data_IF_446465016405
#
_entry.id   IF_446465016405
#
_cell.length_a   1.000
_cell.length_b   1.000
_cell.length_c   1.000
_cell.angle_alpha   90.00
_cell.angle_beta   90.00
_cell.angle_gamma   90.00
#
_symmetry.space_group_name_H-M   'P 1'
#
loop_
_entity.id
_entity.type
_entity.pdbx_description
1 polymer ?
#
# COMPACT_ATOMS: atom_id res chain seq x y z
N UNK A 1 -0.70 10.06 -28.92
CA UNK A 1 -1.41 9.50 -27.63
C UNK A 1 -1.22 10.00 -26.36
N UNK A 2 -2.04 10.25 -25.49
CA UNK A 2 -1.91 11.27 -24.73
C UNK A 2 -1.30 10.38 -23.30
N UNK A 3 -0.48 10.52 -22.64
CA UNK A 3 -0.06 9.98 -21.11
C UNK A 3 -1.28 9.91 -20.05
N UNK A 4 -1.70 8.45 -19.63
CA UNK A 4 -2.79 8.75 -18.69
C UNK A 4 -2.22 9.05 -17.36
N UNK A 5 -3.00 10.64 -16.98
CA UNK A 5 -2.36 11.15 -15.32
C UNK A 5 -2.36 9.94 -14.55
N UNK A 6 -1.71 10.28 -13.22
CA UNK A 6 -1.42 9.16 -12.39
C UNK A 6 -2.55 8.90 -11.79
N UNK A 7 -3.53 10.22 -11.09
CA UNK A 7 -4.72 9.04 -10.38
C UNK A 7 -5.67 8.59 -11.38
N UNK A 8 -5.86 8.47 -12.32
CA UNK A 8 -6.51 7.64 -13.78
C UNK A 8 -5.93 6.64 -13.80
N UNK A 9 -4.55 6.67 -13.93
CA UNK A 9 -3.70 5.49 -13.73
C UNK A 9 -4.28 4.52 -12.71
N UNK A 10 -4.12 4.97 -11.46
CA UNK A 10 -3.84 4.39 -10.19
C UNK A 10 -5.45 3.45 -10.23
N UNK A 11 -6.39 4.24 -10.82
CA UNK A 11 -7.33 3.48 -10.56
C UNK A 11 -7.97 2.34 -11.41
N UNK A 12 -7.46 2.98 -12.53
CA UNK A 12 -7.35 1.97 -13.59
C UNK A 12 -6.56 0.26 -13.17
N UNK A 13 -5.60 0.79 -12.16
CA UNK A 13 -4.86 -0.31 -11.46
C UNK A 13 -5.92 -1.16 -10.31
N UNK A 14 -6.64 -0.16 -9.71
CA UNK A 14 -7.28 -0.74 -9.00
C UNK A 14 -8.81 -1.28 -8.80
N UNK A 15 -8.99 -0.81 -10.56
CA UNK A 15 -10.25 -2.00 -11.08
C UNK A 15 -9.80 -2.86 -11.92
N UNK A 16 -8.57 -3.38 -12.38
CA UNK A 16 -8.13 -4.24 -12.66
C UNK A 16 -7.62 -5.66 -11.75
N UNK A 17 -7.30 -5.15 -10.19
CA UNK A 17 -7.06 -5.99 -9.25
C UNK A 17 -7.81 -5.85 -8.00
N UNK A 18 -8.30 -4.92 -7.59
CA UNK A 18 -9.13 -4.92 -6.41
C UNK A 18 -8.32 -4.42 -5.31
N UNK A 19 -6.83 -4.38 -5.87
CA UNK A 19 -6.20 -3.26 -4.36
C UNK A 19 -5.81 -1.80 -4.51
N UNK A 20 -5.69 -1.46 -3.42
CA UNK A 20 -5.66 -0.22 -3.11
C UNK A 20 -4.03 0.17 -3.33
N UNK A 21 -3.88 1.25 -4.70
CA UNK A 21 -3.12 1.14 -5.66
C UNK A 21 -2.42 2.81 -4.90
N UNK A 22 -1.27 2.78 -4.16
CA UNK A 22 -0.65 4.06 -4.11
C UNK A 22 0.48 4.42 -4.03
N UNK A 23 1.13 5.96 -4.80
CA UNK A 23 2.38 5.99 -4.91
C UNK A 23 3.54 6.96 -4.07
N UNK A 24 3.99 6.36 -3.08
CA UNK A 24 5.28 7.52 -2.55
C UNK A 24 6.18 8.01 -2.97
N UNK A 25 6.72 9.00 -2.55
CA UNK A 25 8.22 9.67 -2.62
C UNK A 25 9.19 8.73 -1.83
N UNK A 26 10.45 9.22 -1.80
CA UNK A 26 11.87 8.26 -1.00
C UNK A 26 11.31 8.41 0.49
N UNK A 27 10.97 9.68 0.42
CA UNK A 27 10.58 9.79 2.21
C UNK A 27 9.13 9.12 2.68
N UNK A 28 9.04 8.40 1.95
CA UNK A 28 7.57 7.50 2.52
C UNK A 28 6.53 8.86 2.53
N UNK A 29 6.24 9.77 1.83
CA UNK A 29 5.12 10.27 1.91
C UNK A 29 4.34 9.66 0.84
N UNK A 30 3.21 9.55 0.88
CA UNK A 30 2.29 9.49 -0.12
C UNK A 30 1.45 10.37 -0.99
N UNK A 31 1.94 10.25 -2.31
CA UNK A 31 1.71 11.16 -3.09
C UNK A 31 0.39 11.10 -3.72
N UNK A 32 0.09 10.16 -4.47
CA UNK A 32 -1.15 9.48 -5.04
C UNK A 32 -1.77 8.64 -4.62
N UNK A 33 -2.88 8.12 -4.28
CA UNK A 33 -3.49 6.43 -4.05
C UNK A 33 -5.08 6.76 -4.48
N UNK A 34 -5.89 5.50 -4.81
CA UNK A 34 -6.65 4.87 -5.09
C UNK A 34 -7.24 3.51 -5.07
N UNK A 35 -8.33 3.36 -4.24
CA UNK A 35 -9.05 4.82 -3.10
C UNK A 35 -8.00 5.60 -2.55
N UNK A 36 -8.85 6.93 -2.47
CA UNK A 36 -7.76 7.21 -1.37
C UNK A 36 -7.74 7.30 -0.02
N UNK A 37 -9.10 6.68 0.64
CA UNK A 37 -9.27 6.61 1.62
C UNK A 37 -8.90 5.12 1.54
N UNK A 38 -7.90 4.53 3.57
CA UNK A 38 -7.78 3.22 3.29
C UNK A 38 -9.01 2.13 3.94
N UNK A 39 -8.64 1.11 4.06
CA UNK A 39 -9.71 0.30 4.58
C UNK A 39 -10.38 0.62 5.45
N UNK A 40 -11.33 0.11 5.92
CA UNK A 40 -12.10 0.83 7.44
C UNK A 40 -10.58 0.24 8.28
N UNK A 41 -10.62 -1.10 8.58
CA UNK A 41 -10.14 -2.07 9.43
C UNK A 41 -8.40 -0.73 9.78
N UNK A 42 -7.66 -0.65 8.63
CA UNK A 42 -6.48 -0.01 8.75
C UNK A 42 -6.97 1.41 8.92
N UNK A 43 -7.69 2.21 8.64
CA UNK A 43 -7.95 3.59 9.57
C UNK A 43 -8.42 3.73 10.41
N UNK A 44 -9.27 2.30 11.14
CA UNK A 44 -9.04 2.10 12.47
C UNK A 44 -7.52 2.37 13.51
N UNK A 45 -6.78 0.99 12.82
CA UNK A 45 -5.66 1.02 13.12
C UNK A 45 -4.46 2.25 13.21
N UNK A 46 -4.78 3.42 12.43
CA UNK A 46 -3.90 4.77 11.67
C UNK A 46 -3.95 5.00 12.85
N UNK A 47 -5.80 5.07 13.88
CA UNK A 47 -6.39 6.31 14.97
C UNK A 47 -6.04 6.33 15.83
N UNK A 48 -5.22 5.25 16.13
CA UNK A 48 -4.36 4.65 17.53
C UNK A 48 -3.07 5.34 17.25
N UNK A 49 -2.74 5.56 18.26
CA UNK A 49 -1.15 6.45 17.94
C UNK A 49 0.57 5.18 18.22
N UNK A 50 0.24 4.19 18.81
CA UNK A 50 0.52 3.17 18.89
C UNK A 50 0.54 2.06 17.65
N UNK A 51 -0.55 1.66 17.09
CA UNK A 51 -1.14 0.69 16.38
C UNK A 51 -0.44 1.64 14.73
N UNK A 52 -0.36 2.94 14.82
CA UNK A 52 0.16 3.58 13.73
C UNK A 52 1.49 3.69 13.85
N UNK A 53 2.57 3.50 14.84
CA UNK A 53 3.47 3.58 14.98
C UNK A 53 4.16 2.13 14.27
N UNK A 54 3.56 1.15 14.59
CA UNK A 54 3.64 -0.17 13.94
C UNK A 54 3.30 -0.25 12.22
N UNK A 55 2.71 0.07 12.09
CA UNK A 55 2.30 0.33 10.83
C UNK A 55 3.62 1.48 10.28
N UNK A 56 3.55 2.22 10.26
CA UNK A 56 4.71 3.16 9.65
C UNK A 56 5.83 2.45 10.00
N UNK A 57 6.49 1.79 10.99
CA UNK A 57 7.77 0.70 11.18
C UNK A 57 8.00 -0.16 9.79
N UNK A 58 6.54 -0.51 9.80
CA UNK A 58 6.23 -2.05 8.50
C UNK A 58 6.54 -1.74 7.86
N UNK A 59 5.97 -0.47 7.38
CA UNK A 59 5.97 0.28 5.69
C UNK A 59 7.36 0.95 5.65
N UNK A 60 8.10 1.18 6.44
CA UNK A 60 9.48 1.52 6.44
C UNK A 60 10.11 0.61 6.11
N UNK A 61 10.08 -1.08 6.77
CA UNK A 61 11.14 -1.89 6.81
C UNK A 61 11.04 -2.56 5.47
N UNK A 62 9.50 -2.46 4.68
CA UNK A 62 9.32 -2.81 3.45
C UNK A 62 10.26 -2.00 2.61
N UNK A 63 9.85 -0.92 2.21
CA UNK A 63 10.22 -0.19 1.56
C UNK A 63 11.86 -0.61 1.66
N UNK A 64 12.75 -0.52 2.49
CA UNK A 64 14.34 -1.16 2.92
C UNK A 64 14.18 -2.58 2.43
N UNK A 65 13.01 -3.70 2.19
CA UNK A 65 13.55 -4.74 1.69
C UNK A 65 13.74 -4.72 0.10
N UNK A 66 12.43 -3.59 -0.27
CA UNK A 66 12.48 -3.77 -1.91
C UNK A 66 13.50 -2.78 -2.59
N UNK A 67 14.11 -2.05 -1.76
CA UNK A 67 15.30 -1.62 -2.20
C UNK A 67 16.73 -1.85 -2.43
N UNK A 68 16.65 -3.20 -0.98
CA UNK A 68 17.85 -4.27 -1.20
C UNK A 68 17.52 -5.06 -2.82
N UNK A 69 15.82 -5.67 -2.50
CA UNK A 69 16.16 -6.56 -3.49
C UNK A 69 16.28 -6.15 -5.27
N UNK A 70 15.89 -4.54 -5.09
CA UNK A 70 15.87 -3.78 -6.46
C UNK A 70 14.69 -4.04 -7.10
N UNK A 71 13.46 -4.46 -6.68
CA UNK A 71 12.48 -5.53 -7.09
C UNK A 71 11.04 -5.37 -6.15
N UNK A 72 10.02 -6.46 -6.46
CA UNK A 72 9.07 -6.41 -5.40
C UNK A 72 8.98 -7.14 -4.40
N UNK A 73 8.87 -6.64 -3.53
CA UNK A 73 8.47 -7.50 -1.84
C UNK A 73 7.49 -7.08 -1.70
N UNK A 74 6.91 -8.46 -1.34
CA UNK A 74 5.46 -8.79 -0.81
C UNK A 74 5.89 -9.26 0.63
N UNK A 75 4.68 -8.26 1.24
CA UNK A 75 5.01 -8.49 3.07
C UNK A 75 3.87 -8.67 3.61
N UNK A 76 3.54 -9.77 4.85
CA UNK A 76 1.95 -9.35 5.89
C UNK A 76 2.38 -8.57 6.83
N UNK A 77 1.44 -7.40 6.48
CA UNK A 77 1.59 -6.33 7.85
C UNK A 77 1.50 -6.96 9.51
N UNK A 78 1.80 -6.40 10.33
CA UNK A 78 1.73 -6.99 11.55
C UNK A 78 0.18 -7.39 11.85
N UNK A 79 -0.55 -6.82 11.74
CA UNK A 79 -2.45 -6.87 11.58
C UNK A 79 -2.95 -7.75 10.67
N UNK A 80 -1.71 -8.65 9.52
CA UNK A 80 -2.42 -9.46 8.88
C UNK A 80 -2.98 -9.32 7.28
N UNK A 81 -2.89 -8.18 6.99
CA UNK A 81 -2.92 -7.94 5.26
C UNK A 81 -1.87 -8.36 5.03
N UNK A 82 -1.72 -8.59 3.54
CA UNK A 82 -0.91 -8.56 2.32
C UNK A 82 -0.36 -7.46 1.74
N UNK A 83 0.68 -6.83 1.98
CA UNK A 83 0.97 -5.78 0.87
C UNK A 83 1.82 -5.92 -0.09
N UNK A 84 1.98 -5.48 -1.34
CA UNK A 84 3.31 -5.79 -1.97
C UNK A 84 4.09 -4.24 -2.68
N UNK A 85 5.54 -4.07 -2.05
CA UNK A 85 5.46 -2.54 -2.38
C UNK A 85 7.12 -3.17 -3.98
N UNK A 86 7.05 -2.12 -4.20
CA UNK A 86 7.93 -1.97 -5.94
C UNK A 86 8.50 -0.75 -5.71
N UNK A 87 9.94 -0.24 -5.47
CA UNK A 87 10.80 0.73 -6.04
C UNK A 87 10.24 1.21 -7.65
N UNK A 88 10.18 2.76 -7.62
CA UNK A 88 9.96 3.16 -8.98
C UNK A 88 11.38 3.73 -9.12
N UNK A 89 11.86 3.76 -10.39
CA UNK A 89 13.00 4.21 -11.15
C UNK A 89 12.74 4.98 -12.02
N UNK A 90 13.59 6.16 -12.10
CA UNK A 90 14.14 6.89 -13.46
C UNK A 90 14.94 7.10 -14.00
N UNK A 91 15.56 7.03 -15.05
CA UNK A 91 16.64 6.67 -15.42
C UNK A 91 18.08 6.04 -14.84
N UNK A 92 17.33 4.81 -14.39
CA UNK A 92 17.98 4.03 -13.45
C UNK A 92 18.50 4.09 -11.77
N UNK A 93 17.67 5.46 -11.52
CA UNK A 93 18.05 5.44 -10.16
C UNK A 93 16.43 5.71 -9.30
N UNK A 94 16.41 5.27 -8.28
CA UNK A 94 15.10 5.01 -7.11
C UNK A 94 14.65 6.44 -7.46
N UNK A 95 13.06 6.89 -7.22
CA UNK A 95 12.53 7.87 -7.65
C UNK A 95 11.45 7.85 -6.14
N UNK A 96 11.11 6.93 -6.17
CA UNK A 96 9.72 6.47 -5.06
C UNK A 96 9.10 4.84 -5.47
N UNK A 97 8.05 4.59 -4.12
CA UNK A 97 7.81 3.41 -4.42
C UNK A 97 6.16 2.98 -4.38
N UNK A 98 6.30 2.07 -5.29
CA UNK A 98 4.10 2.02 -5.96
C UNK A 98 3.86 0.54 -4.60
N UNK A 99 2.81 1.14 -3.92
CA UNK A 99 2.37 0.11 -3.08
C UNK A 99 1.16 -0.56 -3.51
N UNK A 100 0.99 -1.94 -3.01
CA UNK A 100 -0.26 -2.57 -3.67
C UNK A 100 -0.83 -3.10 -2.36
N UNK A 101 -1.95 -3.15 -1.87
CA UNK A 101 -2.28 -3.85 -0.73
C UNK A 101 -3.47 -3.70 -0.10
N UNK A 102 -3.62 -3.54 1.19
CA UNK A 102 -4.99 -4.45 2.05
C UNK A 102 -5.71 -5.14 1.74
N UNK A 103 -4.77 -6.40 1.65
CA UNK A 103 -5.58 -7.59 0.73
C UNK A 103 -5.69 -8.67 2.03
N UNK A 104 -6.65 -9.34 2.29
CA UNK A 104 -6.54 -10.36 2.62
C UNK A 104 -6.40 -11.84 2.15
N UNK A 105 -5.66 -13.06 2.79
CA UNK A 105 -5.49 -14.19 2.28
C UNK A 105 -6.89 -15.14 1.36
N UNK A 106 -8.11 -14.66 1.71
CA UNK A 106 -9.07 -14.84 1.29
C UNK A 106 -10.61 -14.28 1.65
N UNK A 107 -11.48 -14.08 0.68
CA UNK A 107 -12.73 -13.14 0.83
C UNK A 107 -12.82 -13.22 2.19
N UNK A 108 -13.42 -14.22 2.60
CA UNK A 108 -13.50 -14.62 4.31
C UNK A 108 -12.50 -13.40 4.89
N UNK A 109 -11.69 -13.76 4.93
CA UNK A 109 -10.69 -13.01 5.95
C UNK A 109 -11.29 -11.57 5.52
N UNK A 110 -11.54 -11.23 4.86
CA UNK A 110 -11.87 -9.48 3.73
C UNK A 110 -13.05 -9.27 4.66
N UNK A 111 -13.72 -9.99 5.08
CA UNK A 111 -15.06 -9.80 5.55
C UNK A 111 -15.03 -9.48 7.20
N UNK A 112 -14.11 -10.36 7.54
CA UNK A 112 -14.15 -10.45 8.68
C UNK A 112 -13.37 -9.08 9.19
N UNK A 113 -11.98 -8.96 8.00
CA UNK A 113 -11.30 -7.44 8.37
C UNK A 113 -12.55 -6.27 8.31
N UNK A 114 -13.53 -6.12 7.12
CA UNK A 114 -14.33 -5.22 7.37
C UNK A 114 -15.03 -5.06 8.90
N UNK A 115 -15.70 -6.35 9.38
CA UNK A 115 -16.41 -6.32 10.25
C UNK A 115 -15.53 -5.70 11.61
N UNK A 116 -14.97 -6.26 11.91
CA UNK A 116 -13.86 -5.73 12.70
C UNK A 116 -13.61 -4.96 13.11
N UNK A 117 -13.17 -3.89 11.64
CA UNK A 117 -13.26 -2.23 11.66
C UNK A 117 -13.93 -1.43 12.00
N UNK A 118 -15.44 -2.40 11.58
CA UNK A 118 -17.04 -1.24 11.99
C UNK A 118 -16.94 -1.56 13.53
N UNK A 119 -16.15 -2.81 14.35
CA UNK A 119 -16.50 -2.23 16.21
C UNK A 119 -15.97 -1.71 16.47
#
# INVERSE_FOLDING_TARGET
MKQPDIPDLLRRLHDATGFRISIHDREMHEIAAYPENHLAFCRTLHANESSARICIKSDADAFRCADGKKGLHIYKCPFGLFEAVCPLYRYGAPVGYLMMGQVTESNADAADAARRAGE
#
